data_IF_561608235605
#
_entry.id   IF_561608235605
#
_cell.length_a   1.000
_cell.length_b   1.000
_cell.length_c   1.000
_cell.angle_alpha   90.00
_cell.angle_beta   90.00
_cell.angle_gamma   90.00
#
_symmetry.space_group_name_H-M   'P 1'
#
loop_
_entity.id
_entity.type
_entity.pdbx_description
1 polymer ?
#
# COMPACT_ATOMS: atom_id res chain seq x y z
N UNK A 1 -1.52 6.88 -34.41
CA UNK A 1 -2.44 6.05 -33.90
C UNK A 1 -2.75 7.41 -32.34
N UNK A 2 -3.61 7.98 -33.12
CA UNK A 2 -4.30 9.22 -31.92
C UNK A 2 -4.56 8.31 -30.19
N UNK A 3 -3.66 8.44 -29.92
CA UNK A 3 -4.17 8.47 -28.17
C UNK A 3 -5.67 9.42 -27.31
N UNK A 4 -6.38 8.47 -27.32
CA UNK A 4 -7.72 9.02 -26.84
C UNK A 4 -7.34 8.92 -25.50
N UNK A 5 -7.41 10.43 -24.98
CA UNK A 5 -7.32 10.67 -23.58
C UNK A 5 -6.59 11.50 -23.15
N UNK A 6 -5.89 11.86 -21.90
CA UNK A 6 -5.17 13.03 -21.28
C UNK A 6 -3.42 12.66 -21.69
N UNK A 7 -2.90 11.58 -21.82
CA UNK A 7 -1.74 11.07 -22.04
C UNK A 7 -1.78 11.12 -23.77
N UNK A 8 -0.81 12.44 -23.76
CA UNK A 8 -0.47 12.42 -25.64
C UNK A 8 0.93 12.30 -25.63
N UNK A 9 2.35 12.30 -24.63
CA UNK A 9 3.41 12.13 -24.63
C UNK A 9 3.95 11.30 -23.50
N UNK A 10 5.14 11.43 -23.49
CA UNK A 10 6.39 11.00 -22.42
C UNK A 10 6.05 12.22 -21.26
N UNK A 11 6.11 13.44 -21.44
CA UNK A 11 5.70 14.39 -20.52
C UNK A 11 4.38 14.33 -20.08
N UNK A 12 3.82 13.65 -20.33
CA UNK A 12 1.92 13.58 -19.70
C UNK A 12 2.30 12.39 -18.42
N UNK A 13 2.85 11.41 -19.06
CA UNK A 13 3.44 10.36 -18.01
C UNK A 13 4.17 10.92 -16.80
N UNK A 14 5.14 11.63 -17.20
CA UNK A 14 6.16 11.85 -15.72
C UNK A 14 5.14 12.69 -15.12
N UNK A 15 4.34 13.99 -15.74
CA UNK A 15 3.40 14.48 -14.71
C UNK A 15 2.52 13.75 -13.60
N UNK A 16 1.74 13.03 -14.41
CA UNK A 16 0.66 11.86 -13.75
C UNK A 16 1.46 10.88 -12.90
N UNK A 17 3.17 10.70 -13.11
CA UNK A 17 3.47 10.00 -11.80
C UNK A 17 3.55 11.22 -10.87
N UNK A 18 4.43 12.26 -10.87
CA UNK A 18 4.62 13.12 -9.86
C UNK A 18 3.38 13.55 -9.49
N UNK A 19 2.28 13.56 -10.10
CA UNK A 19 1.37 13.68 -9.49
C UNK A 19 0.80 12.64 -8.16
N UNK A 20 1.18 11.65 -8.44
CA UNK A 20 0.80 10.22 -7.85
C UNK A 20 1.79 10.03 -6.74
N UNK A 21 3.22 10.28 -6.77
CA UNK A 21 3.91 10.03 -6.34
C UNK A 21 3.93 11.39 -4.93
N UNK A 22 3.73 12.51 -5.39
CA UNK A 22 3.46 13.54 -4.61
C UNK A 22 2.38 13.05 -3.26
N UNK A 23 1.64 12.40 -3.56
CA UNK A 23 0.30 12.02 -2.54
C UNK A 23 0.49 10.24 -2.01
N UNK A 24 1.36 10.05 -2.18
CA UNK A 24 1.56 8.26 -1.40
C UNK A 24 2.64 8.50 -0.65
N UNK A 25 1.99 7.69 0.61
CA UNK A 25 2.76 8.53 2.01
C UNK A 25 4.12 7.00 1.95
N UNK A 26 4.14 6.53 1.21
CA UNK A 26 5.18 5.10 1.14
C UNK A 26 5.98 5.06 -0.14
N UNK A 27 7.02 4.45 0.39
CA UNK A 27 7.66 3.61 -0.80
C UNK A 27 7.11 2.81 -1.50
N UNK A 28 7.20 3.02 -3.23
CA UNK A 28 6.30 2.02 -4.26
C UNK A 28 7.40 1.65 -5.03
N UNK A 29 6.91 0.33 -5.76
CA UNK A 29 7.60 -0.42 -6.96
C UNK A 29 6.95 0.28 -8.31
N UNK A 30 7.63 -0.06 -9.24
CA UNK A 30 7.30 0.33 -10.41
C UNK A 30 5.75 -0.15 -10.70
N UNK A 31 5.68 -1.49 -10.56
CA UNK A 31 4.17 -2.08 -10.90
C UNK A 31 3.21 -1.03 -9.82
N UNK A 32 3.13 -0.48 -8.80
CA UNK A 32 2.03 -0.02 -7.64
C UNK A 32 2.26 1.49 -8.69
N UNK A 33 3.13 2.05 -9.13
CA UNK A 33 3.10 3.24 -9.95
C UNK A 33 2.39 3.24 -10.69
N UNK A 34 2.49 2.12 -11.63
CA UNK A 34 1.57 1.90 -12.90
C UNK A 34 0.43 1.62 -12.23
N UNK A 35 -0.42 1.00 -11.53
CA UNK A 35 -1.56 0.89 -11.21
C UNK A 35 -2.12 1.88 -10.16
N UNK A 36 -1.78 2.47 -9.66
CA UNK A 36 -2.23 4.18 -9.34
C UNK A 36 -2.42 5.11 -10.42
N UNK A 37 -1.21 5.46 -11.23
CA UNK A 37 -1.72 5.85 -12.69
C UNK A 37 -2.64 5.60 -13.62
N UNK A 38 -2.74 4.12 -13.29
CA UNK A 38 -3.59 3.40 -14.55
C UNK A 38 -5.12 4.40 -14.29
N UNK A 39 -5.27 4.85 -15.25
CA UNK A 39 -6.83 5.09 -15.38
C UNK A 39 -7.85 4.73 -16.52
N UNK A 40 -7.12 4.71 -17.68
CA UNK A 40 -7.86 4.09 -18.61
C UNK A 40 -6.74 3.29 -19.65
N UNK A 41 -7.08 2.74 -21.05
CA UNK A 41 -6.38 2.49 -22.18
C UNK A 41 -5.07 3.00 -22.57
N UNK A 42 -5.26 3.85 -22.15
CA UNK A 42 -4.24 5.35 -22.30
C UNK A 42 -2.67 5.02 -22.09
N UNK A 43 -2.31 4.54 -20.73
CA UNK A 43 -1.21 4.18 -20.26
C UNK A 43 -0.65 2.61 -20.51
N UNK A 44 0.57 2.85 -20.95
CA UNK A 44 1.14 1.50 -20.67
C UNK A 44 2.12 1.12 -19.41
N UNK A 45 2.29 0.09 -19.16
CA UNK A 45 3.16 -0.36 -18.06
C UNK A 45 5.50 0.11 -18.50
N UNK A 46 4.91 0.10 -19.40
CA UNK A 46 6.04 0.14 -20.58
C UNK A 46 6.66 1.54 -20.21
N UNK A 47 5.76 2.42 -20.54
CA UNK A 47 5.39 4.07 -20.62
C UNK A 47 6.34 4.82 -18.97
N UNK A 48 5.64 3.61 -18.00
CA UNK A 48 5.86 4.00 -16.63
C UNK A 48 7.33 3.45 -16.42
N UNK A 49 7.46 2.22 -16.83
CA UNK A 49 9.05 1.45 -16.47
C UNK A 49 10.31 2.36 -17.62
N UNK A 50 9.64 3.30 -18.54
CA UNK A 50 10.52 3.94 -19.04
C UNK A 50 10.74 5.25 -18.33
N UNK A 51 9.66 5.83 -17.99
CA UNK A 51 9.62 7.32 -17.18
C UNK A 51 10.64 7.50 -16.03
N UNK A 52 10.20 6.41 -15.55
CA UNK A 52 11.09 5.99 -13.81
C UNK A 52 12.58 6.60 -13.93
N UNK A 53 13.51 5.48 -14.81
CA UNK A 53 14.70 5.69 -14.43
C UNK A 53 14.90 6.94 -15.20
N UNK A 54 14.68 7.49 -15.93
CA UNK A 54 14.63 9.35 -16.67
C UNK A 54 14.67 10.17 -15.48
N UNK A 55 13.20 9.75 -14.37
CA UNK A 55 12.70 10.63 -13.37
C UNK A 55 13.91 10.92 -12.16
N UNK A 56 14.21 8.92 -12.12
CA UNK A 56 15.39 9.16 -11.06
C UNK A 56 16.81 9.97 -11.29
N UNK A 57 17.00 10.20 -12.45
CA UNK A 57 18.42 10.48 -13.49
C UNK A 57 18.08 12.15 -13.20
N UNK A 58 16.95 12.89 -13.02
CA UNK A 58 16.67 13.85 -12.89
C UNK A 58 16.40 14.61 -11.94
N UNK A 59 16.51 13.63 -11.12
CA UNK A 59 16.44 13.94 -9.27
C UNK A 59 14.75 14.44 -9.17
N UNK A 60 13.84 13.78 -9.89
CA UNK A 60 12.33 13.97 -9.23
C UNK A 60 12.04 12.55 -8.33
N UNK A 61 12.55 11.42 -8.39
CA UNK A 61 12.41 10.61 -7.95
C UNK A 61 13.69 9.74 -7.41
N UNK A 62 13.71 9.07 -6.26
CA UNK A 62 15.27 8.23 -5.55
C UNK A 62 14.43 6.94 -5.55
N UNK A 63 15.95 6.27 -5.94
CA UNK A 63 15.21 4.97 -5.77
C UNK A 63 15.87 4.08 -4.55
N UNK A 64 14.85 4.00 -3.25
CA UNK A 64 15.67 2.88 -2.35
C UNK A 64 15.63 1.77 -2.26
N UNK A 65 15.83 0.87 -1.09
CA UNK A 65 15.72 -0.70 -1.07
C UNK A 65 14.80 -1.35 -1.66
N UNK A 66 15.31 -2.47 -2.69
CA UNK A 66 13.93 -3.43 -3.27
C UNK A 66 13.67 -2.76 -4.60
N UNK A 67 13.86 -1.71 -5.49
CA UNK A 67 12.81 -1.25 -6.65
C UNK A 67 11.75 -0.53 -6.48
N UNK A 68 12.01 -0.24 -5.18
CA UNK A 68 11.28 1.09 -4.70
C UNK A 68 11.61 2.53 -4.58
N UNK A 69 10.82 3.42 -5.30
CA UNK A 69 11.14 4.52 -5.32
C UNK A 69 10.25 5.92 -4.29
N UNK A 70 10.76 6.51 -4.06
CA UNK A 70 10.27 8.13 -3.23
C UNK A 70 10.29 9.54 -3.84
N UNK A 71 9.32 10.07 -3.84
CA UNK A 71 9.27 11.10 -4.58
C UNK A 71 10.33 12.02 -3.91
N UNK A 72 11.58 12.90 -4.29
CA UNK A 72 12.23 13.94 -4.27
C UNK A 72 11.52 15.44 -3.75
N UNK A 73 12.09 16.46 -3.15
CA UNK A 73 11.61 17.40 -2.73
C UNK A 73 11.69 18.36 -3.82
N UNK A 74 12.65 18.47 -4.75
CA UNK A 74 12.32 18.69 -6.11
C UNK A 74 11.25 17.99 -7.25
N UNK A 75 10.63 16.49 -6.83
CA UNK A 75 9.94 16.36 -7.49
C UNK A 75 8.28 16.48 -6.93
N UNK A 76 8.31 17.08 -5.63
CA UNK A 76 7.32 17.84 -4.82
C UNK A 76 6.74 18.97 -5.45
N UNK A 77 7.83 19.72 -5.63
CA UNK A 77 7.51 21.11 -6.30
C UNK A 77 7.14 21.30 -7.42
N UNK A 78 7.83 20.39 -8.26
CA UNK A 78 7.49 20.04 -9.72
C UNK A 78 6.24 19.76 -10.22
N UNK A 79 6.27 18.58 -9.52
CA UNK A 79 4.53 18.20 -8.78
C UNK A 79 3.40 18.81 -8.79
N UNK A 80 3.52 20.26 -7.83
CA UNK A 80 2.42 21.16 -7.58
C UNK A 80 2.22 21.63 -8.21
N UNK A 81 3.45 22.22 -8.97
CA UNK A 81 3.39 23.12 -10.28
C UNK A 81 2.49 22.70 -11.38
N UNK A 82 2.69 21.41 -11.58
CA UNK A 82 2.54 20.81 -13.02
C UNK A 82 0.66 20.20 -12.83
N UNK A 83 0.83 20.03 -11.77
CA UNK A 83 -0.70 19.04 -11.10
C UNK A 83 -2.15 20.03 -11.86
N UNK A 84 -2.30 21.19 -11.89
CA UNK A 84 -3.32 21.88 -12.80
C UNK A 84 -3.32 21.72 -14.09
N UNK A 85 -2.46 21.13 -14.89
CA UNK A 85 -2.22 20.55 -16.23
C UNK A 85 -2.97 19.08 -16.51
N UNK A 86 -3.38 18.56 -15.53
CA UNK A 86 -3.71 17.06 -15.30
C UNK A 86 -5.57 17.34 -15.31
N UNK A 87 -5.84 16.95 -16.63
CA UNK A 87 -7.61 16.86 -16.25
C UNK A 87 -8.41 16.34 -14.87
N UNK A 88 -9.23 17.09 -14.19
CA UNK A 88 -9.60 17.12 -13.15
C UNK A 88 -10.57 15.70 -12.94
N UNK A 89 -11.30 14.89 -13.84
CA UNK A 89 -11.34 13.32 -14.19
C UNK A 89 -10.34 12.83 -13.48
N UNK A 90 -9.16 13.01 -14.19
CA UNK A 90 -8.26 11.98 -13.77
C UNK A 90 -7.36 12.06 -12.84
N UNK A 91 -7.02 13.38 -11.93
CA UNK A 91 -6.74 13.40 -10.86
C UNK A 91 -8.06 13.26 -9.96
N UNK A 92 -9.15 12.90 -9.97
CA UNK A 92 -9.72 12.72 -9.08
C UNK A 92 -9.78 11.37 -8.52
N UNK A 93 -9.40 10.69 -10.33
CA UNK A 93 -9.72 9.07 -10.27
C UNK A 93 -8.51 8.74 -9.26
N UNK A 94 -7.56 9.27 -9.53
CA UNK A 94 -5.86 8.90 -9.40
C UNK A 94 -5.86 9.45 -7.86
N UNK A 95 -6.65 9.86 -7.30
CA UNK A 95 -6.87 10.54 -5.87
C UNK A 95 -7.54 9.43 -5.26
N UNK A 96 -8.62 8.90 -5.61
CA UNK A 96 -9.78 7.71 -4.80
C UNK A 96 -8.53 6.59 -4.98
N UNK A 97 -7.89 6.23 -6.09
CA UNK A 97 -6.93 5.10 -5.93
C UNK A 97 -5.82 5.27 -4.70
N UNK A 98 -4.85 6.60 -4.57
CA UNK A 98 -4.21 6.54 -3.99
C UNK A 98 -4.58 6.62 -2.39
N UNK A 99 -5.90 7.07 -2.59
CA UNK A 99 -6.10 7.19 -0.62
C UNK A 99 -6.87 5.74 -0.43
N UNK A 100 -7.29 4.82 -1.34
CA UNK A 100 -7.43 3.17 -0.97
C UNK A 100 -6.01 2.69 -0.80
N UNK A 101 -5.12 2.84 -1.53
CA UNK A 101 -3.89 1.94 -1.31
C UNK A 101 -3.13 2.57 -0.07
N UNK A 102 -2.80 4.12 0.11
CA UNK A 102 -2.52 4.85 1.36
C UNK A 102 -3.41 4.08 2.47
N UNK A 103 -4.45 3.75 2.81
CA UNK A 103 -5.54 2.86 3.95
C UNK A 103 -5.13 1.82 3.97
N UNK A 104 -4.98 1.00 2.91
CA UNK A 104 -4.13 -0.70 3.14
C UNK A 104 -2.85 -0.37 3.77
N UNK A 105 -2.08 0.12 3.27
CA UNK A 105 -0.71 0.23 3.62
C UNK A 105 -0.18 0.51 4.87
N UNK A 106 -1.06 1.36 5.24
CA UNK A 106 -1.19 2.02 6.49
C UNK A 106 -1.68 0.79 7.59
N UNK A 107 -3.03 0.18 7.18
CA UNK A 107 -3.46 -1.04 7.45
C UNK A 107 -2.50 -2.22 7.80
N UNK A 108 -1.90 -2.47 6.82
CA UNK A 108 -0.88 -3.45 6.90
C UNK A 108 0.34 -3.58 7.79
N UNK A 109 0.95 -2.26 7.94
CA UNK A 109 1.62 -2.00 8.61
C UNK A 109 1.50 -1.93 10.37
N UNK A 110 -0.20 -1.96 10.85
CA UNK A 110 -0.81 -2.15 12.05
C UNK A 110 -1.19 -3.74 11.93
N UNK A 111 -0.42 -4.44 11.39
CA UNK A 111 -0.71 -5.84 11.55
C UNK A 111 1.00 -6.65 11.50
N UNK A 112 0.93 -7.43 12.79
CA UNK A 112 2.16 -8.15 12.58
C UNK A 112 2.09 -9.28 13.16
N UNK A 113 3.05 -10.47 12.03
CA UNK A 113 2.81 -11.57 12.36
C UNK A 113 4.26 -12.56 12.53
N UNK A 114 4.76 -12.86 13.68
CA UNK A 114 5.73 -13.19 13.99
C UNK A 114 5.47 -15.37 13.83
N UNK A 115 6.15 -15.97 13.20
CA UNK A 115 6.38 -17.22 13.84
C UNK A 115 7.73 -18.03 14.49
N UNK A 116 7.32 -18.50 15.47
CA UNK A 116 8.74 -19.09 16.58
C UNK A 116 8.68 -20.65 16.59
N UNK A 117 9.77 -21.35 15.93
CA UNK A 117 9.57 -22.93 16.15
C UNK A 117 10.29 -22.86 17.53
N UNK A 118 9.42 -24.00 18.15
CA UNK A 118 9.32 -24.31 19.57
C UNK A 118 10.32 -25.78 20.03
N UNK A 119 10.77 -26.06 20.93
CA UNK A 119 11.74 -27.21 21.20
C UNK A 119 10.85 -28.23 20.92
N UNK A 120 9.37 -28.48 21.01
CA UNK A 120 8.62 -29.09 20.79
C UNK A 120 8.04 -30.32 19.40
N UNK A 121 8.93 -28.91 18.46
CA UNK A 121 8.74 -29.25 16.30
C UNK A 121 7.31 -28.73 16.45
N UNK A 122 6.79 -28.08 16.67
CA UNK A 122 5.57 -27.32 16.90
C UNK A 122 6.23 -25.74 16.95
N UNK A 123 4.90 -25.07 16.36
CA UNK A 123 5.34 -23.28 15.94
C UNK A 123 4.71 -22.70 16.90
N UNK A 124 5.24 -21.24 17.72
CA UNK A 124 4.52 -20.58 18.22
C UNK A 124 4.01 -19.52 17.09
N UNK A 125 2.77 -18.83 16.74
CA UNK A 125 2.30 -17.92 15.75
C UNK A 125 1.66 -16.75 17.11
N UNK A 126 2.76 -15.53 17.24
CA UNK A 126 2.46 -14.27 17.66
C UNK A 126 1.94 -13.55 16.55
N UNK A 127 0.96 -12.83 16.53
CA UNK A 127 -0.21 -12.18 15.97
C UNK A 127 -0.55 -10.79 16.63
N UNK A 128 -0.10 -9.22 16.45
CA UNK A 128 -0.86 -8.09 16.81
C UNK A 128 -1.10 -7.48 15.65
N UNK A 129 -2.23 -6.81 16.37
CA UNK A 129 -3.24 -5.54 15.87
C UNK A 129 -2.95 -4.28 16.79
N UNK A 130 -2.35 -3.23 15.82
CA UNK A 130 -1.89 -1.97 16.23
C UNK A 130 -2.65 -1.09 16.06
N UNK A 131 -3.00 0.13 16.62
CA UNK A 131 -3.68 1.52 16.26
C UNK A 131 -2.58 2.83 16.25
N UNK A 132 -2.94 3.93 15.65
CA UNK A 132 -2.29 5.15 16.25
C UNK A 132 -2.24 5.39 17.68
N UNK A 133 -2.81 4.65 18.81
CA UNK A 133 -2.41 5.22 20.20
C UNK A 133 -1.24 3.75 20.85
N UNK A 134 -1.11 2.65 19.73
CA UNK A 134 -0.78 1.83 20.47
C UNK A 134 -1.45 -0.04 19.97
N UNK A 135 -0.68 -0.61 20.68
CA UNK A 135 -1.64 -1.99 20.86
C UNK A 135 -2.86 -2.49 21.08
N UNK A 136 -3.74 -2.73 20.36
CA UNK A 136 -5.09 -3.20 20.42
C UNK A 136 -5.11 -4.69 21.12
N UNK A 137 -4.37 -5.72 20.53
CA UNK A 137 -4.56 -7.01 20.71
C UNK A 137 -3.35 -7.54 19.99
N UNK A 138 -2.53 -8.75 21.13
CA UNK A 138 -1.75 -9.39 20.63
C UNK A 138 -2.27 -11.10 20.94
N UNK A 139 -2.16 -12.03 19.97
CA UNK A 139 -2.90 -13.07 20.08
C UNK A 139 -1.28 -14.46 19.65
N UNK A 140 -1.38 -15.57 20.65
CA UNK A 140 -0.35 -16.22 20.47
C UNK A 140 -1.06 -17.63 20.30
N UNK A 141 -0.55 -18.21 19.40
CA UNK A 141 -1.37 -19.64 18.83
C UNK A 141 -0.60 -20.53 18.67
N UNK A 142 -0.65 -21.70 18.83
CA UNK A 142 0.04 -23.27 18.94
C UNK A 142 -0.43 -23.55 17.24
N UNK A 143 0.72 -23.86 16.31
CA UNK A 143 0.30 -24.16 15.09
C UNK A 143 1.51 -25.78 15.30
N UNK A 144 0.59 -27.01 15.17
CA UNK A 144 1.64 -28.12 15.18
C UNK A 144 2.57 -28.52 14.01
N UNK A 145 2.39 -27.65 12.98
CA UNK A 145 3.54 -27.81 11.89
C UNK A 145 3.71 -26.31 11.20
N UNK A 146 4.29 -26.36 10.26
CA UNK A 146 5.09 -25.02 9.64
C UNK A 146 4.18 -24.46 8.10
N UNK A 147 3.36 -25.38 7.92
CA UNK A 147 2.20 -25.09 7.11
C UNK A 147 0.98 -24.46 7.73
N UNK A 148 0.43 -24.67 8.80
CA UNK A 148 -0.41 -24.30 9.74
C UNK A 148 -0.01 -22.82 10.10
N UNK A 149 1.30 -22.93 10.95
CA UNK A 149 1.63 -21.26 11.20
C UNK A 149 1.56 -20.32 9.99
N UNK A 150 2.57 -20.83 8.85
CA UNK A 150 1.98 -19.58 7.80
C UNK A 150 0.33 -19.37 7.54
N UNK A 151 -0.30 -20.29 7.32
CA UNK A 151 -1.54 -19.74 6.85
C UNK A 151 -2.08 -19.67 7.98
N UNK A 152 -1.94 -19.78 9.18
CA UNK A 152 -2.65 -18.57 10.33
C UNK A 152 -1.83 -16.48 10.41
N UNK A 153 -0.61 -16.99 9.68
CA UNK A 153 -0.18 -15.66 9.91
C UNK A 153 -0.63 -14.76 8.79
N UNK A 154 -0.85 -15.53 7.55
CA UNK A 154 -1.61 -14.96 6.42
C UNK A 154 -3.06 -14.34 6.95
N UNK A 155 -3.73 -15.88 7.06
CA UNK A 155 -5.11 -15.26 7.09
C UNK A 155 -5.20 -14.01 8.59
N UNK A 156 -4.98 -14.32 9.45
CA UNK A 156 -4.33 -12.77 10.40
C UNK A 156 -4.27 -11.72 9.53
N UNK A 157 -3.43 -11.37 8.65
CA UNK A 157 -2.97 -10.41 8.11
C UNK A 157 -4.16 -9.70 7.06
N UNK A 158 -5.04 -10.46 6.80
CA UNK A 158 -6.25 -10.05 6.09
C UNK A 158 -7.79 -9.98 7.25
N UNK A 159 -7.47 -10.39 8.33
CA UNK A 159 -8.90 -10.31 9.13
C UNK A 159 -8.72 -9.48 10.63
N UNK A 160 -7.29 -9.66 10.53
CA UNK A 160 -7.26 -8.67 12.01
C UNK A 160 -8.25 -7.92 12.85
N UNK A 161 -8.77 -7.24 11.82
CA UNK A 161 -9.54 -6.06 12.55
C UNK A 161 -11.16 -7.31 12.61
N UNK A 162 -11.48 -7.77 11.63
CA UNK A 162 -12.72 -9.03 12.23
C UNK A 162 -12.26 -9.63 13.22
N UNK A 163 -11.07 -10.44 13.31
CA UNK A 163 -11.00 -11.18 14.53
C UNK A 163 -10.83 -10.15 16.19
N UNK A 164 -10.51 -9.19 15.81
CA UNK A 164 -10.33 -7.79 16.95
C UNK A 164 -11.69 -7.78 17.23
N UNK A 165 -12.78 -7.54 16.29
CA UNK A 165 -14.05 -6.87 16.67
C UNK A 165 -14.94 -8.22 17.40
N UNK A 166 -14.77 -9.47 17.01
CA UNK A 166 -14.91 -10.64 17.26
C UNK A 166 -15.11 -10.95 18.25
N UNK A 167 -13.60 -11.15 19.02
CA UNK A 167 -13.78 -10.94 20.37
C UNK A 167 -14.02 -10.05 21.25
N UNK A 168 -13.96 -8.93 21.17
CA UNK A 168 -14.88 -7.58 21.58
C UNK A 168 -15.98 -7.95 21.76
N UNK A 169 -16.96 -8.46 20.81
CA UNK A 169 -18.42 -8.63 20.70
C UNK A 169 -18.25 -9.47 21.79
N UNK A 170 -18.22 -10.24 21.75
CA UNK A 170 -18.00 -11.84 22.36
C UNK A 170 -17.85 -11.48 23.94
N UNK A 171 -16.44 -10.63 24.34
CA UNK A 171 -16.59 -10.23 25.15
C UNK A 171 -17.26 -9.26 26.10
N UNK A 172 -17.61 -8.65 25.26
CA UNK A 172 -18.88 -6.95 25.54
C UNK A 172 -20.09 -8.01 26.21
N UNK A 173 -20.79 -8.86 24.95
CA UNK A 173 -21.70 -9.33 25.02
C UNK A 173 -22.24 -9.65 26.28
N UNK A 174 -22.68 -8.32 27.43
CA UNK A 174 -23.56 -8.94 28.73
C UNK A 174 -24.73 -9.97 28.52
N UNK A 175 -24.34 -11.22 29.15
CA UNK A 175 -25.61 -12.22 29.03
C UNK A 175 -26.52 -11.55 30.04
N UNK A 176 -27.88 -10.66 29.88
CA UNK A 176 -28.60 -9.96 30.91
C UNK A 176 -29.32 -11.95 31.89
N UNK A 177 -28.12 -11.16 32.85
CA UNK A 177 -28.25 -12.38 33.80
C UNK A 177 -29.71 -11.78 34.48
N UNK A 178 -30.65 -12.50 34.24
CA UNK A 178 -32.30 -12.23 35.00
C UNK A 178 -31.98 -12.77 36.47
#
# INVERSE_FOLDING_TARGET
MQRLGFIHDMLDVKVLILFVMSKVSYSVNCQEIYELCYQDECLSYFDVCTAIPEMVTSGHLTEVEDQKYVITEKGREDGGLTADSIAFTVRQKAENLINRFNRQLKRSSFVKTQTLPREAGDFSVVMSLDDEMGNLMTLELLAPDQRQAVRLSRLFEKKAETVYALIMAELLDEEDEE
#
